data_IF_508354817314
#
_entry.id   IF_508354817314
#
_cell.length_a   1.000
_cell.length_b   1.000
_cell.length_c   1.000
_cell.angle_alpha   90.00
_cell.angle_beta   90.00
_cell.angle_gamma   90.00
#
_symmetry.space_group_name_H-M   'P 1'
#
loop_
_entity.id
_entity.type
_entity.pdbx_description
1 polymer ?
#
# COMPACT_ATOMS: atom_id res chain seq x y z
N UNK A 1 -5.12 -17.90 -9.68
CA UNK A 1 -4.86 -17.08 -10.31
C UNK A 1 -5.98 -15.83 -10.66
N UNK A 2 -6.51 -14.85 -10.58
CA UNK A 2 -6.80 -13.45 -11.05
C UNK A 2 -6.53 -12.74 -12.29
N UNK A 3 -7.37 -12.68 -13.21
CA UNK A 3 -6.89 -11.90 -14.18
C UNK A 3 -7.22 -10.41 -14.50
N UNK A 4 -6.78 -9.55 -14.45
CA UNK A 4 -7.80 -7.83 -14.68
C UNK A 4 -7.23 -7.88 -16.07
N UNK A 5 -6.82 -7.83 -16.84
CA UNK A 5 -6.06 -7.68 -18.32
C UNK A 5 -5.21 -8.55 -18.95
N UNK A 6 -4.88 -8.25 -19.99
CA UNK A 6 -3.50 -8.86 -20.54
C UNK A 6 -2.29 -8.59 -19.97
N UNK A 7 -1.92 -7.98 -19.71
CA UNK A 7 -0.60 -7.46 -19.12
C UNK A 7 -0.68 -7.07 -17.15
N UNK A 8 -2.06 -7.41 -16.77
CA UNK A 8 -1.92 -7.59 -15.19
C UNK A 8 -2.77 -9.04 -14.60
N UNK A 9 -2.02 -9.58 -13.46
CA UNK A 9 -2.67 -10.43 -12.58
C UNK A 9 -2.60 -11.04 -11.34
N UNK A 10 -2.91 -11.83 -10.24
CA UNK A 10 -2.55 -11.71 -9.26
C UNK A 10 -2.55 -13.26 -8.90
N UNK A 11 -2.10 -13.84 -8.19
CA UNK A 11 -2.28 -15.06 -7.57
C UNK A 11 -2.57 -15.36 -5.74
N UNK A 12 -3.22 -15.25 -5.24
CA UNK A 12 -3.51 -15.70 -3.54
C UNK A 12 -3.52 -16.95 -3.20
N UNK A 13 -2.48 -17.00 -2.44
CA UNK A 13 -1.97 -18.24 -2.15
C UNK A 13 -2.26 -18.14 -0.28
N UNK A 14 -2.85 -19.52 0.30
CA UNK A 14 -2.61 -19.78 1.59
C UNK A 14 -2.41 -21.03 2.11
N UNK A 15 -1.11 -20.85 2.23
CA UNK A 15 -0.29 -22.15 2.45
C UNK A 15 -0.89 -22.53 4.04
N UNK A 16 -0.68 -24.26 4.37
CA UNK A 16 -1.60 -24.89 5.76
C UNK A 16 -0.61 -24.47 6.75
N UNK A 17 -1.37 -23.78 8.14
CA UNK A 17 -0.99 -23.83 8.36
C UNK A 17 0.47 -22.08 9.09
N UNK A 18 0.17 -21.38 7.48
CA UNK A 18 0.84 -19.98 7.33
C UNK A 18 0.09 -18.57 8.52
N UNK A 19 0.57 -17.75 9.12
CA UNK A 19 -0.05 -17.19 9.66
C UNK A 19 -0.70 -15.86 8.34
N UNK A 20 -0.09 -16.18 7.51
CA UNK A 20 0.01 -15.09 6.70
C UNK A 20 -0.65 -15.39 5.38
N UNK A 21 -1.33 -14.65 4.46
CA UNK A 21 -1.45 -14.78 2.69
C UNK A 21 -0.84 -14.58 1.84
N UNK A 22 -0.51 -15.03 0.93
CA UNK A 22 0.81 -14.61 0.09
C UNK A 22 0.18 -13.83 -1.04
N UNK A 23 0.49 -12.77 -1.24
CA UNK A 23 -0.09 -12.48 -2.50
C UNK A 23 0.94 -12.12 -3.33
N UNK A 24 0.87 -12.46 -4.89
CA UNK A 24 1.98 -12.34 -6.00
C UNK A 24 0.95 -11.35 -6.93
N UNK A 25 2.08 -10.80 -7.99
CA UNK A 25 1.24 -9.98 -9.04
C UNK A 25 2.38 -9.91 -9.94
N UNK A 26 1.72 -9.96 -11.32
CA UNK A 26 2.59 -10.27 -12.32
C UNK A 26 2.15 -8.90 -13.40
N UNK A 27 2.78 -7.84 -13.43
CA UNK A 27 2.16 -6.57 -14.22
C UNK A 27 3.39 -6.82 -15.29
N UNK A 28 3.08 -6.44 -16.44
CA UNK A 28 3.73 -6.48 -17.80
C UNK A 28 3.55 -7.06 -19.13
N UNK A 29 4.02 -6.69 -20.19
CA UNK A 29 4.27 -5.33 -20.58
C UNK A 29 3.00 -3.80 -20.45
N UNK A 30 3.68 -3.13 -19.25
CA UNK A 30 2.54 -2.27 -19.66
C UNK A 30 2.35 -0.92 -20.34
N UNK A 31 0.90 -1.32 -21.17
CA UNK A 31 0.77 -0.70 -22.71
C UNK A 31 0.81 0.76 -22.54
N UNK A 32 1.56 1.41 -23.43
CA UNK A 32 2.55 2.82 -23.76
C UNK A 32 2.09 3.56 -25.07
N UNK A 33 1.46 2.52 -25.94
CA UNK A 33 1.14 3.43 -27.34
C UNK A 33 0.13 4.38 -27.35
N UNK A 34 -0.38 4.58 -26.16
CA UNK A 34 -1.46 5.86 -25.73
C UNK A 34 -0.55 7.04 -25.42
N UNK A 35 0.80 6.70 -25.13
CA UNK A 35 1.67 8.14 -25.45
C UNK A 35 1.44 8.19 -23.24
N UNK A 36 0.85 7.84 -22.63
CA UNK A 36 -0.05 8.10 -21.20
C UNK A 36 1.50 7.15 -20.44
N UNK A 37 2.37 7.75 -19.61
CA UNK A 37 2.80 7.14 -18.34
C UNK A 37 1.89 6.44 -17.29
N UNK A 38 2.16 5.34 -17.16
CA UNK A 38 1.49 4.39 -15.70
C UNK A 38 1.80 3.80 -14.69
N UNK A 39 1.57 4.74 -13.62
CA UNK A 39 1.72 3.82 -12.32
C UNK A 39 1.30 3.07 -12.06
N UNK A 40 1.10 1.94 -11.66
CA UNK A 40 0.60 0.74 -11.33
C UNK A 40 0.79 0.96 -9.78
N UNK A 41 -0.48 0.74 -9.10
CA UNK A 41 -0.90 0.29 -7.84
C UNK A 41 -1.93 -1.05 -7.47
N UNK A 42 -1.31 -1.56 -6.15
CA UNK A 42 -2.08 -2.34 -5.31
C UNK A 42 -2.98 -1.75 -4.27
N UNK A 43 -4.15 -1.72 -4.65
CA UNK A 43 -4.80 -1.38 -3.65
C UNK A 43 -5.55 -2.13 -3.04
N UNK A 44 -5.66 -2.64 -0.89
CA UNK A 44 -6.37 -2.96 -0.18
C UNK A 44 -7.62 -2.09 0.62
N UNK A 45 -8.55 -2.00 0.31
CA UNK A 45 -9.35 -1.48 0.91
C UNK A 45 -10.64 -2.52 2.28
N UNK A 46 -10.52 -1.87 3.51
CA UNK A 46 -11.63 -2.59 4.49
C UNK A 46 -11.74 -1.34 5.25
N UNK A 47 -12.83 -2.00 6.56
CA UNK A 47 -13.41 -0.97 6.82
C UNK A 47 -12.97 -0.92 8.46
N UNK A 48 -11.47 -1.32 8.47
CA UNK A 48 -10.84 -0.60 9.25
C UNK A 48 -10.72 1.33 9.86
N UNK A 49 -11.37 0.98 10.82
CA UNK A 49 -11.30 2.77 11.24
C UNK A 49 -10.14 3.39 11.65
N UNK A 50 -8.66 3.61 11.00
CA UNK A 50 -7.59 4.29 11.05
C UNK A 50 -7.45 5.01 11.27
N UNK A 51 -8.72 6.25 11.84
CA UNK A 51 -8.20 7.88 11.56
C UNK A 51 -7.31 8.66 11.15
N UNK A 52 -7.08 8.40 9.94
CA UNK A 52 -6.40 8.59 8.68
C UNK A 52 -4.94 8.25 9.08
N UNK A 53 -4.92 7.11 9.86
CA UNK A 53 -2.95 6.78 10.40
C UNK A 53 -2.72 6.12 9.98
N UNK A 54 -1.81 6.01 9.46
CA UNK A 54 -1.27 4.33 9.11
C UNK A 54 0.58 4.07 9.71
N UNK A 55 1.17 2.92 9.47
CA UNK A 55 2.61 3.41 9.75
C UNK A 55 3.27 2.87 9.05
N UNK A 56 4.30 3.17 9.05
CA UNK A 56 5.45 2.70 7.49
C UNK A 56 6.80 2.32 8.24
N UNK A 57 7.49 1.36 8.02
CA UNK A 57 9.08 1.16 8.62
C UNK A 57 9.96 2.57 7.96
N UNK A 58 11.37 2.85 8.85
CA UNK A 58 12.07 3.06 8.58
C UNK A 58 13.28 2.25 7.64
N UNK A 59 13.95 2.21 6.52
CA UNK A 59 15.13 1.51 5.92
C UNK A 59 14.79 -0.39 7.37
N UNK A 60 13.84 -0.12 6.99
CA UNK A 60 13.26 -2.33 7.87
C UNK A 60 13.43 -2.50 9.21
N UNK A 61 13.41 -0.88 9.92
CA UNK A 61 13.83 -1.15 11.23
C UNK A 61 12.77 0.18 12.78
N UNK A 62 12.96 1.18 12.45
CA UNK A 62 12.28 2.28 13.33
C UNK A 62 10.69 2.17 12.82
N UNK A 63 9.69 2.22 13.79
CA UNK A 63 7.96 2.59 12.95
C UNK A 63 8.18 3.82 12.74
N UNK A 64 7.30 4.85 11.90
CA UNK A 64 6.89 5.73 12.17
C UNK A 64 5.11 6.11 11.27
N UNK A 65 4.51 6.36 12.56
CA UNK A 65 3.42 7.42 12.52
C UNK A 65 2.97 8.29 11.71
N UNK A 66 2.09 7.65 10.27
CA UNK A 66 1.73 8.74 9.16
C UNK A 66 0.74 8.99 9.19
N UNK A 67 -0.14 10.06 9.17
CA UNK A 67 -1.30 10.69 9.01
C UNK A 67 -1.40 11.74 8.04
N UNK A 68 -2.21 11.01 7.52
CA UNK A 68 -2.86 11.56 5.69
C UNK A 68 -3.07 13.09 5.98
N UNK A 69 -2.71 13.88 5.01
CA UNK A 69 -2.39 15.84 4.64
C UNK A 69 -2.45 15.87 6.05
N UNK A 70 -1.48 15.72 6.87
CA UNK A 70 -0.35 15.63 7.82
C UNK A 70 1.13 16.54 8.07
N UNK A 71 1.68 17.16 8.49
CA UNK A 71 3.84 17.00 8.94
C UNK A 71 3.06 17.36 10.42
N UNK A 72 4.48 16.81 10.99
CA UNK A 72 4.77 17.02 12.51
C UNK A 72 5.40 18.70 12.37
N UNK A 73 5.80 18.93 11.57
CA UNK A 73 6.64 20.03 11.86
C UNK A 73 6.43 21.60 11.41
N UNK A 74 5.31 21.46 10.57
CA UNK A 74 4.64 22.75 9.62
C UNK A 74 3.51 22.59 9.56
N UNK A 75 2.44 23.72 9.19
CA UNK A 75 1.33 24.15 9.35
C UNK A 75 1.66 23.07 7.50
N UNK A 76 1.02 21.94 6.61
CA UNK A 76 0.83 22.00 5.90
C UNK A 76 -0.71 22.19 5.23
N UNK A 77 -0.47 22.79 3.82
CA UNK A 77 -1.03 23.00 2.82
C UNK A 77 -1.36 21.58 1.99
N UNK A 78 -2.37 21.01 1.46
CA UNK A 78 -2.27 20.23 0.90
C UNK A 78 -2.65 20.90 -0.88
N UNK A 79 -1.52 20.60 -1.69
CA UNK A 79 -1.58 20.75 -2.99
C UNK A 79 -1.71 19.74 -3.98
N UNK A 80 -1.38 18.33 -3.26
CA UNK A 80 -1.28 17.11 -3.98
C UNK A 80 -1.55 16.20 -3.10
N UNK A 81 -2.99 15.49 -3.04
CA UNK A 81 -3.60 14.54 -2.22
C UNK A 81 -3.51 13.48 -1.92
N UNK A 82 -2.99 13.15 -3.25
CA UNK A 82 -2.15 11.55 -3.64
C UNK A 82 -0.57 11.48 -2.95
N UNK A 83 -0.15 12.40 -4.24
CA UNK A 83 1.50 12.08 -4.04
C UNK A 83 2.06 12.44 -3.05
N UNK A 84 1.49 13.59 -2.46
CA UNK A 84 1.82 14.08 -1.14
C UNK A 84 1.64 12.81 -0.12
N UNK A 85 0.95 11.86 0.22
CA UNK A 85 0.83 11.17 1.21
C UNK A 85 1.06 10.06 0.72
N UNK A 86 2.34 9.42 -0.25
CA UNK A 86 3.23 8.70 -0.15
C UNK A 86 4.19 8.64 0.21
N UNK A 87 4.94 7.50 1.28
CA UNK A 87 6.21 7.72 2.33
C UNK A 87 7.01 6.29 1.11
N UNK A 88 8.12 6.05 1.51
CA UNK A 88 8.79 4.75 1.14
C UNK A 88 8.54 3.67 2.31
N UNK A 89 8.46 2.37 1.97
CA UNK A 89 8.26 1.31 2.40
C UNK A 89 9.11 0.18 2.05
N UNK A 90 10.60 -0.38 3.20
CA UNK A 90 11.29 -1.37 2.65
C UNK A 90 11.02 -2.93 2.44
N UNK A 91 9.81 -2.76 4.15
CA UNK A 91 9.77 -4.53 4.65
C UNK A 91 8.21 -4.38 4.85
N UNK A 92 7.10 -3.25 5.64
CA UNK A 92 6.05 -3.24 6.35
C UNK A 92 5.47 -1.78 5.88
N UNK A 93 4.01 -1.81 5.78
CA UNK A 93 2.71 -0.89 6.37
C UNK A 93 2.00 -1.29 7.04
N UNK A 94 1.00 -1.40 8.00
CA UNK A 94 0.27 -1.37 8.58
C UNK A 94 -1.25 -0.25 8.79
N UNK A 95 -2.40 -0.53 8.81
CA UNK A 95 -3.36 0.02 9.43
C UNK A 95 -4.33 -0.57 10.79
N UNK A 96 -4.48 0.17 11.66
CA UNK A 96 -5.47 -0.36 12.21
C UNK A 96 -6.02 0.23 13.11
N UNK A 97 -7.16 -0.63 13.99
CA UNK A 97 -8.81 0.31 15.13
C UNK A 97 -8.03 -0.08 16.26
N UNK A 98 -8.71 0.04 17.03
CA UNK A 98 -9.03 -0.49 18.66
C UNK A 98 -9.03 -2.40 18.57
N UNK A 99 -9.35 -2.68 17.86
CA UNK A 99 -9.28 -4.54 17.77
C UNK A 99 -8.43 -5.20 16.31
N UNK A 100 -8.70 -4.90 15.27
CA UNK A 100 -7.86 -4.90 14.63
C UNK A 100 -7.10 -4.37 13.66
N UNK A 101 -5.82 -5.19 13.14
CA UNK A 101 -4.89 -4.74 12.21
C UNK A 101 -4.98 -5.58 10.78
N UNK A 102 -4.63 -4.68 9.86
CA UNK A 102 -3.81 -5.23 8.89
C UNK A 102 -2.35 -4.91 8.12
N UNK A 103 -1.71 -5.60 8.38
CA UNK A 103 -0.16 -5.17 7.87
C UNK A 103 0.21 -5.89 6.54
N UNK A 104 0.63 -5.44 5.51
CA UNK A 104 1.09 -5.74 4.02
C UNK A 104 2.64 -6.06 4.43
N UNK A 105 3.37 -7.15 4.45
CA UNK A 105 5.15 -7.00 3.74
C UNK A 105 5.21 -7.05 2.43
N UNK A 106 6.61 -6.31 2.05
CA UNK A 106 7.15 -6.41 1.17
C UNK A 106 8.71 -6.79 0.76
#
# INVERSE_FOLDING_TARGET
>A
MIVFNEWASQEVSLFQGAPTVEVEWTVGPIPIDDDVGKEIVVRYDTDIESASKYYTDANGRQVLERIRDYRPTWNYSVVENVSGNYYPINSRIWIKDGTRQLTILT
#
